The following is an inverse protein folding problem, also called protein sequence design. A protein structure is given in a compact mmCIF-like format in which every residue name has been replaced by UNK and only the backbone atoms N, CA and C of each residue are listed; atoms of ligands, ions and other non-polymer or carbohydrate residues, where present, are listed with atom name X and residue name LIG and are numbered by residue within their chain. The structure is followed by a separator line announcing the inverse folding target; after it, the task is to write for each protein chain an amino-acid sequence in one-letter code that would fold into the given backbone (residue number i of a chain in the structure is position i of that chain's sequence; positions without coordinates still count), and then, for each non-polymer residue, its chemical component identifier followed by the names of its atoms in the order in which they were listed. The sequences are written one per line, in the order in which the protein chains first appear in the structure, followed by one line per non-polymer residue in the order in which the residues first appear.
data_IF_051397713255
#
_entry.id   IF_051397713255
#
_cell.length_a   1.000
_cell.length_b   1.000
_cell.length_c   1.000
_cell.angle_alpha   90.00
_cell.angle_beta   90.00
_cell.angle_gamma   90.00
#
_symmetry.space_group_name_H-M   'P 1'
#
loop_
_entity.id
_entity.type
_entity.pdbx_description
1 polymer ?
#
# COMPACT_ATOMS: atom_id res chain seq x y z
N UNK A 1 -2.44 -0.08 -13.22
CA UNK A 1 -3.01 -0.74 -12.39
C UNK A 1 -3.36 0.09 -10.84
N UNK A 2 -4.34 -0.28 -10.66
CA UNK A 2 -5.47 0.64 -9.24
C UNK A 2 -4.93 0.22 -8.10
N UNK A 3 -3.78 0.99 -7.15
CA UNK A 3 -3.22 0.04 -6.03
C UNK A 3 -3.86 0.98 -4.71
N UNK A 4 -5.19 0.96 -4.86
CA UNK A 4 -5.63 1.01 -3.77
C UNK A 4 -7.70 1.00 -3.58
N UNK A 5 -8.28 0.51 -2.90
CA UNK A 5 -9.62 0.58 -3.26
C UNK A 5 -10.27 1.63 -2.24
N UNK A 6 -9.27 2.23 -1.69
CA UNK A 6 -9.44 4.06 -1.36
C UNK A 6 -9.99 4.84 -2.56
N UNK A 7 -10.81 4.97 -2.96
CA UNK A 7 -11.44 6.59 -3.87
C UNK A 7 -9.86 7.18 -3.44
N UNK A 8 -9.71 7.98 -5.14
CA UNK A 8 -8.96 9.35 -5.22
C UNK A 8 -9.37 10.36 -4.30
N UNK A 9 -8.53 11.05 -3.03
CA UNK A 9 -9.04 12.34 -2.68
C UNK A 9 -9.22 13.26 -3.99
N UNK A 10 -10.42 14.20 -3.76
CA UNK A 10 -10.63 15.06 -4.48
C UNK A 10 -9.08 16.18 -4.84
N UNK A 11 -8.72 17.06 -6.00
CA UNK A 11 -7.61 17.73 -6.27
C UNK A 11 -7.54 18.75 -5.22
N UNK A 12 -8.64 19.36 -4.98
CA UNK A 12 -8.55 20.47 -3.60
C UNK A 12 -8.37 19.44 -2.51
N UNK A 13 -8.58 18.82 -2.21
CA UNK A 13 -8.17 17.98 -0.94
C UNK A 13 -6.27 17.63 -0.43
N UNK A 14 -6.24 16.99 -1.98
CA UNK A 14 -4.79 16.67 -1.93
C UNK A 14 -3.89 17.79 -1.67
N UNK A 15 -4.16 19.32 -2.41
CA UNK A 15 -3.90 20.00 -3.04
C UNK A 15 -3.74 20.36 -1.15
N UNK A 16 -4.88 20.83 -0.44
CA UNK A 16 -4.84 21.57 1.13
C UNK A 16 -3.77 20.68 1.80
N UNK A 17 -3.63 18.94 1.83
CA UNK A 17 -3.43 18.46 2.61
C UNK A 17 -1.84 18.57 2.26
N UNK A 18 -1.02 18.65 0.92
CA UNK A 18 -0.24 19.34 0.46
C UNK A 18 0.78 20.48 1.18
N UNK A 19 -0.39 21.88 0.92
CA UNK A 19 -0.26 22.94 1.78
C UNK A 19 -0.04 23.14 3.23
N UNK A 20 -0.35 22.06 3.83
CA UNK A 20 -0.09 21.87 5.10
C UNK A 20 0.98 21.05 6.40
N UNK A 21 1.59 20.51 4.82
CA UNK A 21 2.82 19.74 5.16
C UNK A 21 3.48 20.10 4.52
N UNK A 22 4.01 21.12 3.48
CA UNK A 22 5.15 21.58 2.54
C UNK A 22 5.28 22.79 3.88
N UNK A 23 7.07 23.10 3.70
CA UNK A 23 7.35 24.52 3.94
C UNK A 23 7.10 25.42 2.75
N UNK A 24 6.82 26.36 3.43
CA UNK A 24 6.26 27.78 2.38
C UNK A 24 6.91 28.05 1.31
N UNK A 25 8.35 28.11 1.55
CA UNK A 25 9.29 28.65 0.80
C UNK A 25 10.09 27.66 -0.45
N UNK A 26 9.15 26.24 -0.29
CA UNK A 26 9.32 25.03 -1.22
C UNK A 26 7.95 24.95 -1.94
N UNK A 27 6.68 25.43 -1.36
CA UNK A 27 5.46 25.78 -2.29
C UNK A 27 4.99 26.51 -2.76
N UNK A 28 3.88 27.28 -1.50
CA UNK A 28 3.12 28.82 -2.09
C UNK A 28 4.18 29.77 -2.39
N UNK A 29 5.35 29.92 -1.40
CA UNK A 29 5.73 30.61 -1.43
C UNK A 29 7.29 30.55 -2.31
N UNK A 30 6.74 29.46 -3.54
CA UNK A 30 7.41 29.99 -5.30
C UNK A 30 6.33 30.21 -6.26
N UNK A 31 5.46 30.55 -5.91
CA UNK A 31 4.25 31.62 -6.96
C UNK A 31 4.85 32.66 -7.22
N UNK A 32 5.38 32.43 -8.58
CA UNK A 32 6.11 34.09 -8.98
C UNK A 32 6.64 33.38 -10.25
N UNK A 33 7.09 34.84 -10.57
CA UNK A 33 8.10 34.42 -12.19
C UNK A 33 9.00 33.63 -12.29
N UNK A 34 9.76 33.23 -10.93
CA UNK A 34 10.75 32.75 -11.25
C UNK A 34 10.88 31.49 -11.32
N UNK A 35 9.89 31.11 -10.59
CA UNK A 35 9.48 29.25 -10.57
C UNK A 35 8.38 28.87 -11.22
N UNK A 36 7.24 30.22 -11.92
CA UNK A 36 5.96 29.78 -12.37
C UNK A 36 4.88 30.75 -11.76
N UNK A 37 3.85 31.13 -11.61
CA UNK A 37 2.65 32.04 -11.43
C UNK A 37 2.15 30.66 -10.52
N UNK A 38 1.94 29.39 -11.25
CA UNK A 38 0.94 28.14 -10.76
C UNK A 38 2.13 27.09 -10.08
N UNK A 39 3.02 27.06 -9.46
CA UNK A 39 4.13 26.38 -9.18
C UNK A 39 4.07 24.92 -8.24
N UNK A 40 3.01 25.91 -6.92
CA UNK A 40 2.35 24.88 -6.08
C UNK A 40 1.52 23.75 -6.48
N UNK A 41 0.54 24.61 -8.08
CA UNK A 41 -0.27 23.27 -8.58
C UNK A 41 0.04 22.27 -8.61
N UNK A 42 1.71 22.90 -9.97
CA UNK A 42 1.79 21.45 -10.50
C UNK A 42 2.80 20.96 -10.12
N UNK A 43 2.95 20.98 -8.73
CA UNK A 43 3.58 20.13 -7.55
C UNK A 43 2.57 19.31 -7.24
N UNK A 44 1.43 19.91 -6.60
CA UNK A 44 0.03 19.12 -6.13
C UNK A 44 -0.25 17.85 -7.10
N UNK A 45 -0.35 18.67 -9.00
CA UNK A 45 -0.45 18.03 -10.24
C UNK A 45 0.23 16.76 -9.87
N UNK A 46 1.54 16.90 -10.12
CA UNK A 46 2.43 16.00 -10.22
C UNK A 46 1.94 14.60 -8.72
N UNK A 47 2.01 15.51 -7.96
CA UNK A 47 2.18 14.25 -6.61
C UNK A 47 0.39 13.66 -6.64
N UNK A 48 -0.69 13.84 -7.00
CA UNK A 48 -1.73 13.35 -6.85
C UNK A 48 -1.36 12.34 -8.28
N UNK A 49 -1.00 12.56 -9.77
CA UNK A 49 -0.68 11.43 -10.57
C UNK A 49 0.17 10.42 -9.80
N UNK A 50 1.22 10.79 -8.96
CA UNK A 50 2.03 9.26 -8.61
C UNK A 50 1.08 8.73 -7.39
N UNK A 51 0.08 9.57 -6.63
CA UNK A 51 -1.02 8.74 -5.50
C UNK A 51 -1.60 7.70 -6.50
N UNK A 52 -2.18 8.28 -7.79
CA UNK A 52 -3.08 7.67 -8.50
C UNK A 52 -2.53 6.42 -9.04
N UNK A 53 -1.13 6.51 -9.62
CA UNK A 53 -0.29 5.16 -10.36
C UNK A 53 -0.09 4.51 -8.77
N UNK A 54 0.93 4.78 -7.65
CA UNK A 54 1.06 3.98 -6.98
C UNK A 54 -0.05 3.49 -5.41
N UNK A 55 -0.85 4.36 -5.58
CA UNK A 55 -1.86 3.88 -4.14
C UNK A 55 -1.00 5.61 -2.79
N UNK A 56 0.45 5.63 -3.32
CA UNK A 56 0.97 6.46 -1.83
C UNK A 56 1.90 6.77 -3.06
N UNK A 57 2.27 8.61 -2.46
CA UNK A 57 3.25 9.07 -2.09
C UNK A 57 4.40 9.60 -0.87
N UNK A 58 5.19 10.47 -0.91
CA UNK A 58 5.73 11.38 0.19
C UNK A 58 6.07 12.58 0.02
N UNK A 59 6.42 13.35 0.71
CA UNK A 59 6.90 14.58 1.09
C UNK A 59 8.33 14.37 1.41
N UNK A 60 9.30 14.77 0.77
CA UNK A 60 10.56 14.63 1.50
C UNK A 60 11.01 15.58 2.64
N UNK A 61 11.76 15.21 3.41
CA UNK A 61 12.38 15.73 4.76
C UNK A 61 12.64 17.37 4.39
N UNK A 62 13.16 17.69 3.20
CA UNK A 62 13.79 18.87 2.28
C UNK A 62 12.85 19.73 2.11
N UNK A 63 11.56 19.05 1.74
CA UNK A 63 10.19 19.76 1.63
C UNK A 63 9.44 19.91 2.66
N UNK A 64 9.19 19.16 3.66
CA UNK A 64 8.60 19.03 4.63
C UNK A 64 8.93 20.10 5.82
N UNK A 65 7.11 20.72 5.92
CA UNK A 65 7.08 21.71 7.40
C UNK A 65 8.29 21.26 8.70
N UNK A 66 7.72 20.07 9.16
CA UNK A 66 8.55 19.40 10.15
C UNK A 66 9.60 18.71 10.14
N UNK A 67 10.40 19.17 9.06
CA UNK A 67 11.69 18.50 8.44
C UNK A 67 11.99 17.28 9.13
N UNK A 68 10.62 16.43 8.74
CA UNK A 68 10.91 15.33 8.45
C UNK A 68 10.03 14.68 7.23
N UNK A 69 10.48 13.65 6.64
CA UNK A 69 9.75 12.56 5.39
C UNK A 69 8.20 12.32 5.64
N UNK A 70 7.25 12.73 4.82
CA UNK A 70 5.75 12.26 5.64
C UNK A 70 5.15 11.44 4.34
N UNK A 71 4.75 9.90 4.60
CA UNK A 71 4.68 9.60 4.29
C UNK A 71 2.44 9.40 3.95
N UNK A 72 2.22 9.03 3.22
CA UNK A 72 0.49 9.41 3.23
C UNK A 72 0.25 8.64 1.79
N UNK A 73 -1.27 7.74 1.85
CA UNK A 73 -1.91 7.31 0.76
C UNK A 73 -3.12 8.23 0.83
N UNK A 74 -4.32 7.56 0.00
CA UNK A 74 -5.42 8.35 -0.51
C UNK A 74 -6.25 9.08 0.61
N UNK A 75 -6.17 8.23 2.14
CA UNK A 75 -6.55 8.91 3.00
C UNK A 75 -6.14 10.66 3.48
N UNK A 76 -5.04 10.55 2.67
CA UNK A 76 -4.70 12.39 3.51
C UNK A 76 -4.31 12.20 4.84
N UNK A 77 -4.05 10.58 5.36
CA UNK A 77 -3.09 11.23 6.31
C UNK A 77 -1.55 11.11 6.72
N UNK A 78 -0.96 11.96 6.94
CA UNK A 78 0.79 12.12 6.95
C UNK A 78 1.25 10.88 8.35
N UNK A 79 2.16 10.30 7.75
CA UNK A 79 2.63 9.18 8.42
C UNK A 79 4.64 9.20 8.48
N UNK A 80 5.06 8.79 9.65
CA UNK A 80 6.85 9.14 9.95
C UNK A 80 7.67 8.48 9.22
N UNK A 81 6.96 7.05 8.71
CA UNK A 81 7.83 5.90 7.83
C UNK A 81 6.50 5.19 6.90
N UNK A 82 7.28 4.68 6.45
CA UNK A 82 6.47 3.78 5.27
C UNK A 82 6.08 2.58 5.93
N UNK A 83 6.62 1.98 7.05
CA UNK A 83 6.02 0.58 7.65
C UNK A 83 4.84 1.28 8.42
N UNK A 84 4.73 2.72 9.13
CA UNK A 84 3.06 3.51 10.10
C UNK A 84 2.46 3.23 8.88
N UNK A 85 2.91 4.07 8.16
CA UNK A 85 1.60 3.94 6.72
C UNK A 85 1.24 1.92 6.58
N UNK A 86 1.60 1.72 6.05
CA UNK A 86 1.46 0.29 5.48
C UNK A 86 0.25 -0.12 6.53
N UNK A 87 1.47 -0.33 7.89
CA UNK A 87 0.43 -0.93 9.47
C UNK A 87 -0.47 -0.19 9.50
N UNK A 88 -1.19 0.89 9.04
CA UNK A 88 -2.43 1.59 9.23
C UNK A 88 -3.27 1.03 8.13
N UNK A 89 -2.63 1.15 6.72
CA UNK A 89 -3.50 0.64 5.66
C UNK A 89 -3.94 -0.57 5.87
N UNK A 90 -3.06 -1.50 6.66
CA UNK A 90 -3.56 -3.20 6.32
C UNK A 90 -4.61 -3.25 7.87
N UNK A 91 -4.50 -2.07 8.71
CA UNK A 91 -5.02 -2.40 9.99
C UNK A 91 -6.58 -1.52 9.50
N UNK A 92 -6.89 -0.84 8.04
CA UNK A 92 -8.49 -0.35 7.47
C UNK A 92 -9.45 -1.33 7.48
N UNK A 93 -10.47 -1.23 7.73
CA UNK A 93 -11.55 -2.02 7.73
C UNK A 93 -11.70 -2.89 6.24
N UNK A 94 -11.16 -1.36 5.38
CA UNK A 94 -11.06 -1.90 3.77
C UNK A 94 -9.94 -2.46 2.91
N UNK A 95 -9.16 -2.80 3.82
CA UNK A 95 -7.81 -3.29 3.50
C UNK A 95 -8.09 -4.85 2.55
N UNK A 96 -7.00 -4.77 1.72
CA UNK A 96 -6.64 -6.06 1.08
C UNK A 96 -6.24 -7.37 1.87
N UNK A 97 -7.27 -8.15 2.53
CA UNK A 97 -6.49 -8.95 3.20
C UNK A 97 -6.17 -10.08 2.11
N UNK A 98 -4.87 -10.55 2.17
CA UNK A 98 -4.09 -11.92 2.04
C UNK A 98 -4.17 -13.09 2.83
N UNK A 99 -5.05 -14.04 3.27
CA UNK A 99 -5.19 -15.13 4.28
C UNK A 99 -3.94 -16.17 3.84
N UNK A 100 -3.19 -16.50 4.14
CA UNK A 100 -2.04 -17.78 3.44
C UNK A 100 -2.40 -18.72 4.42
N UNK A 101 -2.84 -20.14 4.28
CA UNK A 101 -3.35 -21.11 4.83
C UNK A 101 -2.26 -22.16 4.49
N UNK A 102 -1.60 -22.54 5.39
CA UNK A 102 -0.99 -24.07 5.17
C UNK A 102 -1.30 -25.36 5.38
N UNK A 103 -0.73 -26.38 4.42
CA UNK A 103 -1.41 -27.64 4.76
C UNK A 103 -1.01 -28.44 5.99
N UNK A 104 -1.87 -28.93 7.00
CA UNK A 104 -1.53 -29.71 8.20
C UNK A 104 -0.19 -31.02 7.67
N UNK A 105 -0.32 -31.31 6.31
CA UNK A 105 -0.14 -32.56 5.88
C UNK A 105 1.56 -32.03 5.01
N UNK A 106 1.78 -30.89 5.10
CA UNK A 106 2.89 -30.11 4.88
C UNK A 106 3.75 -29.54 5.97
N UNK A 107 3.18 -29.37 6.83
CA UNK A 107 3.66 -28.86 8.48
C UNK A 107 4.90 -29.90 8.97
N UNK A 108 4.33 -31.48 8.69
CA UNK A 108 5.69 -31.98 9.61
C UNK A 108 6.57 -32.71 8.68
N UNK A 109 6.46 -32.30 7.32
CA UNK A 109 7.48 -32.66 5.77
C UNK A 109 8.59 -31.52 6.15
N UNK A 110 8.07 -30.20 6.34
CA UNK A 110 9.04 -28.83 6.14
C UNK A 110 9.05 -28.85 8.14
N UNK A 111 10.75 -28.41 8.03
CA UNK A 111 10.84 -28.25 9.34
C UNK A 111 9.98 -26.81 9.85
N UNK A 112 9.47 -26.28 11.09
CA UNK A 112 9.22 -25.12 11.78
C UNK A 112 10.11 -23.83 11.23
N UNK A 113 11.15 -23.85 11.40
CA UNK A 113 12.13 -23.02 10.87
C UNK A 113 11.84 -22.80 9.39
N UNK A 114 11.95 -23.70 8.80
CA UNK A 114 12.04 -23.78 7.02
C UNK A 114 10.52 -23.45 6.01
N UNK A 115 9.51 -23.45 6.93
CA UNK A 115 8.15 -23.08 6.97
C UNK A 115 7.96 -21.58 7.05
N UNK A 116 8.44 -21.16 8.40
CA UNK A 116 8.66 -20.10 9.13
C UNK A 116 9.40 -18.82 7.84
N UNK A 117 10.16 -19.76 7.90
CA UNK A 117 11.21 -18.55 6.50
C UNK A 117 10.47 -18.38 4.72
N UNK A 118 9.70 -19.38 4.78
CA UNK A 118 9.41 -19.24 3.06
C UNK A 118 7.74 -18.62 3.20
N UNK A 119 7.31 -18.95 4.67
CA UNK A 119 6.01 -17.82 4.74
C UNK A 119 6.12 -16.17 5.19
N UNK A 120 7.53 -15.77 5.77
CA UNK A 120 8.50 -14.51 5.89
C UNK A 120 8.85 -14.05 4.27
N UNK A 121 8.99 -15.04 3.69
CA UNK A 121 9.50 -14.73 2.28
C UNK A 121 8.36 -13.99 1.16
N UNK A 122 7.59 -15.25 1.55
CA UNK A 122 5.70 -15.08 0.66
C UNK A 122 5.44 -13.63 1.29
N UNK A 123 5.31 -13.34 2.31
CA UNK A 123 4.70 -11.98 2.97
C UNK A 123 5.50 -11.06 2.51
N UNK A 124 7.02 -10.98 2.67
CA UNK A 124 7.74 -9.73 1.80
C UNK A 124 7.58 -9.56 0.11
N UNK A 125 7.71 -10.58 -0.57
CA UNK A 125 7.27 -10.78 -1.68
C UNK A 125 6.24 -10.07 -2.22
N UNK A 126 5.27 -10.71 -1.22
CA UNK A 126 3.73 -9.71 -1.82
C UNK A 126 3.83 -8.59 -1.13
N UNK A 127 3.91 -8.45 -0.04
CA UNK A 127 4.05 -6.54 0.04
C UNK A 127 5.13 -5.92 -0.73
N UNK A 128 6.01 -6.45 -1.16
CA UNK A 128 6.56 -5.97 -2.12
C UNK A 128 6.22 -5.42 -3.04
N UNK A 129 5.29 -5.94 -3.80
CA UNK A 129 3.98 -6.12 -5.15
C UNK A 129 3.38 -5.27 -4.46
N UNK A 130 2.35 -5.53 -3.17
CA UNK A 130 1.24 -5.33 -3.24
C UNK A 130 1.86 -4.53 -1.54
N UNK A 131 1.41 -3.15 -1.41
CA UNK A 131 2.46 -2.30 -0.03
C UNK A 131 1.10 -2.06 0.57
N UNK A 132 0.26 -2.07 0.33
CA UNK A 132 -0.99 -1.82 0.97
C UNK A 132 -2.05 -2.93 1.37
N UNK A 133 -1.70 -4.45 1.46
CA UNK A 133 -2.19 -5.50 2.04
C UNK A 133 -1.74 -5.85 2.63
N UNK A 134 -2.78 -6.50 3.80
CA UNK A 134 -2.60 -7.38 5.00
C UNK A 134 -2.59 -8.54 4.57
N UNK A 135 -0.97 -9.01 5.09
CA UNK A 135 -1.04 -10.94 5.10
C UNK A 135 -1.30 -11.45 6.04
N UNK A 136 -2.31 -12.37 6.28
CA UNK A 136 -2.55 -13.08 7.56
C UNK A 136 -2.16 -14.39 7.07
N UNK A 137 -1.67 -15.29 8.03
CA UNK A 137 -0.75 -16.23 8.06
C UNK A 137 -1.34 -17.37 9.31
N UNK A 138 -2.26 -18.40 8.40
CA UNK A 138 -3.29 -19.31 9.56
C UNK A 138 -3.18 -20.94 9.53
N UNK A 139 -2.84 -21.42 10.46
CA UNK A 139 -2.07 -22.74 10.89
C UNK A 139 -3.95 -23.70 10.76
N UNK A 140 -4.46 -24.54 9.63
CA UNK A 140 -5.19 -25.21 9.88
C UNK A 140 -6.19 -26.25 8.56
N UNK A 141 -5.65 -25.69 8.07
CA UNK A 141 -6.39 -26.52 6.52
C UNK A 141 -5.47 -27.11 5.98
N UNK A 142 -6.65 -28.55 5.22
CA UNK A 142 -5.98 -29.82 4.18
C UNK A 142 -5.08 -29.13 2.87
N UNK A 143 -4.89 -28.34 2.63
CA UNK A 143 -4.29 -26.99 1.19
C UNK A 143 -4.06 -25.85 1.25
N UNK A 144 -3.43 -25.63 0.52
CA UNK A 144 -2.04 -23.84 1.00
C UNK A 144 -3.24 -23.09 -0.12
N UNK A 145 -3.84 -22.23 0.82
CA UNK A 145 -4.80 -21.21 0.05
C UNK A 145 -4.33 -20.13 0.51
N UNK A 146 -4.12 -19.02 -0.17
CA UNK A 146 -4.10 -17.50 -0.69
C UNK A 146 -5.71 -16.86 -0.66
N UNK A 147 -6.24 -16.71 0.11
CA UNK A 147 -7.42 -15.31 0.36
C UNK A 147 -7.33 -14.18 0.26
N UNK A 148 -7.18 -13.84 -1.22
CA UNK A 148 -7.34 -12.41 -1.42
C UNK A 148 -8.42 -11.44 -1.29
N UNK A 149 -8.76 -10.42 -0.74
CA UNK A 149 -9.47 -9.60 -0.52
C UNK A 149 -9.86 -8.33 -1.50
N UNK A 150 -10.51 -8.75 -2.70
CA UNK A 150 -10.71 -7.12 -4.28
C UNK A 150 -10.15 -7.46 -5.26
N UNK A 151 -11.17 -7.20 -6.35
CA UNK A 151 -10.89 -7.15 -7.79
C UNK A 151 -9.89 -8.02 -8.50
N UNK A 152 -10.64 -9.05 -8.93
CA UNK A 152 -10.31 -10.34 -9.70
C UNK A 152 -9.16 -9.93 -11.02
N UNK A 153 -9.33 -9.40 -11.30
CA UNK A 153 -8.44 -8.93 -13.21
C UNK A 153 -7.05 -8.35 -12.95
N UNK A 154 -6.82 -7.68 -11.38
CA UNK A 154 -5.47 -7.10 -11.49
C UNK A 154 -4.34 -7.53 -10.87
N UNK A 155 -4.69 -9.02 -9.85
CA UNK A 155 -3.66 -9.44 -9.19
C UNK A 155 -3.32 -11.08 -9.95
N UNK A 156 -4.75 -11.32 -10.69
CA UNK A 156 -4.93 -13.19 -10.90
C UNK A 156 -3.23 -13.05 -11.66
N UNK A 157 -2.96 -12.24 -13.14
CA UNK A 157 -1.43 -12.07 -13.75
C UNK A 157 0.03 -12.10 -12.79
N UNK A 158 -0.18 -11.72 -11.98
CA UNK A 158 0.83 -11.48 -11.30
C UNK A 158 1.26 -12.79 -10.26
N UNK A 159 0.01 -13.14 -9.54
CA UNK A 159 0.43 -14.26 -8.60
C UNK A 159 0.15 -15.65 -9.16
N UNK A 160 -0.19 -15.94 -10.29
CA UNK A 160 0.00 -16.87 -11.28
C UNK A 160 1.38 -17.46 -11.64
N UNK A 161 2.42 -16.60 -12.08
CA UNK A 161 3.68 -16.54 -12.07
C UNK A 161 4.41 -17.52 -10.82
N UNK A 162 4.05 -16.98 -9.50
CA UNK A 162 4.51 -17.31 -8.36
C UNK A 162 4.53 -18.54 -7.76
N UNK A 163 3.56 -19.53 -7.97
CA UNK A 163 3.39 -20.98 -7.41
C UNK A 163 2.66 -21.70 -8.23
N UNK A 164 2.75 -23.01 -8.57
CA UNK A 164 2.11 -24.26 -8.99
C UNK A 164 1.86 -24.19 -8.00
N UNK A 165 1.69 -24.55 -6.92
CA UNK A 165 1.16 -25.58 -5.72
C UNK A 165 0.12 -24.83 -4.16
N UNK A 166 -0.33 -23.52 -4.98
CA UNK A 166 -1.06 -22.40 -4.07
C UNK A 166 -2.57 -22.54 -5.03
N UNK A 167 -3.23 -22.57 -3.93
CA UNK A 167 -4.85 -22.89 -4.77
C UNK A 167 -5.44 -21.20 -4.25
N UNK A 168 -5.47 -20.08 -5.14
CA UNK A 168 -6.10 -18.52 -4.65
C UNK A 168 -7.38 -18.97 -4.26
N UNK A 169 -8.43 -18.58 -3.50
CA UNK A 169 -9.47 -18.32 -3.36
C UNK A 169 -9.81 -16.69 -3.14
N UNK A 170 -11.21 -16.45 -3.64
CA UNK A 170 -11.42 -15.21 -3.41
C UNK A 170 -12.59 -15.17 -2.67
N UNK A 171 -12.80 -14.45 -1.24
CA UNK A 171 -13.81 -14.33 -0.91
C UNK A 171 -13.87 -12.47 -0.84
N UNK A 172 -15.64 -12.40 -1.19
CA UNK A 172 -16.06 -10.78 -0.90
C UNK A 172 -16.11 -10.83 0.42
N UNK A 173 -15.33 -10.47 1.47
CA UNK A 173 -15.37 -10.29 2.46
C UNK A 173 -16.67 -8.78 2.46
N UNK A 174 -17.77 -9.63 3.15
CA UNK A 174 -18.92 -8.43 3.73
C UNK A 174 -18.24 -8.47 5.10
N UNK A 175 -17.70 -7.38 5.66
CA UNK A 175 -17.28 -6.53 6.99
C UNK A 175 -19.33 -6.33 7.72
N UNK A 176 -19.88 -6.89 8.16
CA UNK A 176 -20.84 -6.79 9.08
C UNK A 176 -20.71 -5.75 10.62
#
# INVERSE_FOLDING_TARGET
MNYSHLPMPTREAHYAFLKSHYLSARFEGRNNASWGEDYSRRIAESEYLELEKTGYTLISDHESASRQAVFYHRSLIGYASMSEMCDSACNAPEAICVQISVPAQLAPKISEKSLSELLAKLKRDIMGTFPLCRVELTSGSKELYIEVFQTEEMISKQIEGFVNTIVLRWSQGYYL
#
